data_IF_604878924892
#
_entry.id   IF_604878924892
#
_cell.length_a   1.000
_cell.length_b   1.000
_cell.length_c   1.000
_cell.angle_alpha   90.00
_cell.angle_beta   90.00
_cell.angle_gamma   90.00
#
_symmetry.space_group_name_H-M   'P 1'
#
loop_
_entity.id
_entity.type
_entity.pdbx_description
1 polymer ?
#
# COMPACT_ATOMS: atom_id res chain seq x y z
N UNK A 1 14.56 5.14 6.45
CA UNK A 1 16.04 5.08 5.83
C UNK A 1 16.65 6.64 5.50
N UNK A 2 15.43 7.88 5.14
CA UNK A 2 15.51 9.17 5.22
C UNK A 2 16.12 9.73 6.46
N UNK A 3 15.81 9.38 7.87
CA UNK A 3 16.34 9.65 8.79
C UNK A 3 17.60 9.76 8.86
N UNK A 4 17.98 8.01 8.82
CA UNK A 4 19.82 7.61 8.68
C UNK A 4 20.52 8.31 8.12
N UNK A 5 20.14 8.95 6.13
CA UNK A 5 20.75 9.73 5.85
C UNK A 5 20.83 11.15 6.18
N UNK A 6 19.73 11.91 6.54
CA UNK A 6 19.39 13.07 7.75
C UNK A 6 20.95 12.87 8.31
N UNK A 7 20.86 12.24 9.56
CA UNK A 7 21.98 12.12 10.51
C UNK A 7 23.05 12.31 10.62
N UNK A 8 23.44 11.33 8.91
CA UNK A 8 24.94 10.82 8.78
C UNK A 8 25.58 12.54 7.99
N UNK A 9 24.47 13.14 7.62
CA UNK A 9 25.02 14.63 7.14
C UNK A 9 24.32 15.74 8.28
N UNK A 10 24.30 15.67 9.58
CA UNK A 10 24.22 16.37 10.56
C UNK A 10 22.91 17.14 10.17
N UNK A 11 21.91 16.83 9.60
CA UNK A 11 20.57 17.33 9.98
C UNK A 11 20.70 18.76 9.08
N UNK A 12 21.17 19.02 7.83
CA UNK A 12 21.55 20.48 7.35
C UNK A 12 20.42 21.17 6.51
N UNK A 13 19.61 22.38 7.36
CA UNK A 13 18.63 23.15 6.65
C UNK A 13 17.62 22.16 6.78
N UNK A 14 16.74 22.03 5.24
CA UNK A 14 15.42 20.94 5.45
C UNK A 14 15.36 19.54 5.91
N UNK A 15 16.70 19.15 5.75
CA UNK A 15 16.43 17.96 6.34
C UNK A 15 16.33 17.59 8.09
N UNK A 16 16.32 18.89 8.68
CA UNK A 16 16.28 19.21 10.10
C UNK A 16 14.39 18.73 10.20
N UNK A 17 14.13 18.58 8.96
CA UNK A 17 12.83 18.39 9.50
C UNK A 17 12.03 16.81 9.29
N UNK A 18 13.44 15.96 9.39
CA UNK A 18 13.22 14.75 9.38
C UNK A 18 13.57 13.77 11.42
N UNK A 19 14.14 15.39 11.90
CA UNK A 19 14.13 14.68 13.15
C UNK A 19 12.76 14.29 14.16
N UNK A 20 11.68 15.23 13.56
CA UNK A 20 10.30 14.98 13.97
C UNK A 20 9.64 13.85 13.61
N UNK A 21 8.93 13.57 14.39
CA UNK A 21 8.23 11.82 14.28
C UNK A 21 7.37 12.28 13.44
N UNK A 22 6.36 13.35 14.31
CA UNK A 22 5.49 13.90 13.01
C UNK A 22 5.49 13.94 11.51
N UNK A 23 6.02 14.22 11.34
CA UNK A 23 6.67 14.56 9.71
C UNK A 23 6.79 13.45 9.51
N UNK A 24 7.74 12.80 9.68
CA UNK A 24 8.23 11.34 9.27
C UNK A 24 6.97 9.71 9.08
N UNK A 25 6.12 10.20 10.10
CA UNK A 25 5.29 9.15 10.64
C UNK A 25 3.71 10.03 9.39
N UNK A 26 3.63 11.30 9.28
CA UNK A 26 2.72 12.16 8.29
C UNK A 26 3.47 11.71 6.89
N UNK A 27 4.98 11.45 6.49
CA UNK A 27 5.33 11.54 5.29
C UNK A 27 5.35 9.97 4.80
N UNK A 28 5.14 9.21 5.90
CA UNK A 28 5.27 7.49 5.54
C UNK A 28 3.79 7.08 5.49
N UNK A 29 2.91 7.63 5.90
CA UNK A 29 1.67 7.68 5.55
C UNK A 29 0.81 8.17 4.37
N UNK A 30 1.67 9.09 3.73
CA UNK A 30 1.28 9.75 2.38
C UNK A 30 1.95 9.06 1.71
N UNK A 31 3.30 8.63 1.65
CA UNK A 31 4.21 7.87 0.43
C UNK A 31 2.86 6.26 0.54
N UNK A 32 2.68 5.82 1.61
CA UNK A 32 2.02 4.39 1.71
C UNK A 32 0.83 4.20 0.27
N UNK A 33 -0.11 5.67 0.98
CA UNK A 33 -1.41 5.93 0.48
C UNK A 33 -0.70 6.14 -1.37
N UNK A 34 -0.04 7.35 -1.58
CA UNK A 34 0.61 7.26 -3.11
C UNK A 34 0.99 6.11 -3.73
N UNK A 35 1.87 5.19 -3.26
CA UNK A 35 2.19 3.70 -3.83
C UNK A 35 0.89 3.14 -4.08
N UNK A 36 0.10 3.04 -2.84
CA UNK A 36 -0.76 2.11 -3.37
C UNK A 36 -1.92 2.28 -4.14
N UNK A 37 -2.44 3.67 -4.27
CA UNK A 37 -3.48 4.35 -5.28
C UNK A 37 -2.41 4.17 -6.72
N UNK A 38 -0.94 4.66 -7.04
CA UNK A 38 -0.27 4.06 -8.45
C UNK A 38 -0.33 2.72 -8.48
N UNK A 39 0.14 1.86 -7.92
CA UNK A 39 0.19 0.16 -8.08
C UNK A 39 -1.10 0.15 -7.92
N UNK A 40 -2.24 0.25 -7.34
CA UNK A 40 -3.65 -0.62 -7.59
C UNK A 40 -4.15 -0.98 -8.96
N UNK A 41 -4.51 -0.20 -9.83
CA UNK A 41 -5.26 -0.57 -10.85
C UNK A 41 -4.42 -1.68 -11.62
N UNK A 42 -2.54 -2.06 -11.45
CA UNK A 42 -1.80 -2.81 -12.12
C UNK A 42 -2.14 -4.03 -11.39
N UNK A 43 -2.17 -4.05 -9.94
CA UNK A 43 -1.99 -5.00 -9.27
C UNK A 43 -3.33 -5.40 -8.92
N UNK A 44 -4.12 -5.04 -8.98
CA UNK A 44 -5.92 -5.43 -9.13
C UNK A 44 -6.01 -6.60 -11.03
N UNK A 45 -5.53 -5.80 -11.76
CA UNK A 45 -5.41 -6.22 -13.28
C UNK A 45 -4.73 -8.11 -13.02
N UNK A 46 -3.05 -7.43 -12.13
CA UNK A 46 -2.59 -9.08 -12.15
C UNK A 46 -3.35 -9.72 -11.48
N UNK A 47 -3.60 -9.53 -10.23
CA UNK A 47 -4.80 -11.01 -9.18
C UNK A 47 -5.57 -11.26 -10.16
N UNK A 48 -6.14 -10.20 -10.83
CA UNK A 48 -7.42 -10.81 -11.57
C UNK A 48 -7.20 -12.18 -12.96
N UNK A 49 -6.37 -11.98 -13.45
CA UNK A 49 -5.44 -12.70 -13.96
C UNK A 49 -4.81 -13.82 -13.52
N UNK A 50 -4.37 -14.01 -12.28
CA UNK A 50 -3.56 -14.83 -11.35
C UNK A 50 -4.47 -15.81 -10.79
N UNK A 51 -5.41 -15.16 -10.70
CA UNK A 51 -6.47 -15.91 -9.94
C UNK A 51 -8.04 -16.09 -10.78
N UNK A 52 -7.85 -15.83 -11.54
CA UNK A 52 -8.86 -16.39 -12.89
C UNK A 52 -10.51 -16.11 -12.22
N UNK A 53 -11.39 -16.74 -11.98
CA UNK A 53 -12.93 -16.08 -11.57
C UNK A 53 -12.96 -15.38 -9.97
N UNK A 54 -12.10 -15.72 -9.27
CA UNK A 54 -11.63 -14.81 -7.98
C UNK A 54 -12.58 -16.31 -6.67
N UNK A 55 -12.73 -15.58 -6.05
CA UNK A 55 -13.48 -16.66 -4.91
C UNK A 55 -14.50 -17.31 -5.20
N UNK A 56 -14.73 -18.64 -5.18
CA UNK A 56 -15.92 -19.44 -5.52
C UNK A 56 -16.99 -18.82 -4.52
N UNK A 57 -17.91 -18.09 -5.14
CA UNK A 57 -19.43 -18.15 -4.26
C UNK A 57 -20.34 -19.06 -4.49
N UNK A 58 -21.18 -19.16 -3.34
CA UNK A 58 -21.72 -20.27 -2.91
C UNK A 58 -23.03 -19.75 -3.42
N UNK A 59 -23.87 -20.93 -4.07
CA UNK A 59 -25.25 -20.65 -5.16
C UNK A 59 -26.42 -20.35 -4.45
N UNK A 60 -26.30 -21.03 -3.00
CA UNK A 60 -27.32 -20.45 -2.13
C UNK A 60 -27.35 -19.41 -1.04
N UNK A 61 -26.68 -18.54 -1.54
CA UNK A 61 -26.42 -16.98 -0.98
C UNK A 61 -26.89 -16.19 -1.29
N UNK A 62 -27.67 -15.16 -0.81
CA UNK A 62 -28.20 -14.11 -1.62
C UNK A 62 -27.95 -13.41 -3.06
N UNK A 63 -28.67 -13.33 -3.39
CA UNK A 63 -28.44 -12.61 -5.34
C UNK A 63 -27.43 -11.68 -5.32
N UNK A 64 -27.69 -10.88 -3.98
CA UNK A 64 -26.75 -9.15 -4.30
C UNK A 64 -25.31 -9.70 -4.02
N UNK A 65 -24.85 -11.47 -3.46
CA UNK A 65 -23.67 -11.54 -3.31
C UNK A 65 -23.25 -11.75 -4.87
N UNK A 66 -23.97 -12.47 -5.97
CA UNK A 66 -23.40 -12.65 -7.25
C UNK A 66 -22.47 -11.27 -7.88
N UNK A 67 -22.92 -10.81 -7.66
CA UNK A 67 -22.22 -9.00 -8.09
C UNK A 67 -20.73 -8.91 -8.21
N UNK A 68 -20.32 -9.58 -6.81
CA UNK A 68 -18.90 -9.82 -6.16
C UNK A 68 -18.10 -10.92 -7.38
N UNK A 69 -18.49 -11.43 -7.96
CA UNK A 69 -17.70 -12.26 -8.78
C UNK A 69 -16.56 -11.84 -9.82
N UNK A 70 -15.86 -12.65 -9.69
CA UNK A 70 -14.42 -12.03 -10.51
C UNK A 70 -13.75 -10.89 -9.76
N UNK A 71 -14.36 -10.38 -8.38
CA UNK A 71 -13.38 -9.58 -7.69
C UNK A 71 -12.55 -10.17 -7.16
N UNK A 72 -11.09 -9.83 -7.56
CA UNK A 72 -9.65 -10.94 -6.83
C UNK A 72 -9.53 -10.56 -5.52
N UNK A 73 -9.03 -11.98 -4.52
CA UNK A 73 -9.05 -11.64 -3.09
C UNK A 73 -7.12 -10.97 -3.10
N UNK A 74 -6.87 -10.64 -2.41
CA UNK A 74 -5.06 -10.39 -1.94
C UNK A 74 -4.93 -9.18 -1.65
N UNK A 75 -5.83 -8.31 -1.36
CA UNK A 75 -6.18 -6.77 -1.65
C UNK A 75 -4.76 -6.17 -0.13
N UNK A 76 -4.78 -6.87 0.61
CA UNK A 76 -4.10 -7.42 1.96
C UNK A 76 -2.57 -7.14 1.46
N UNK A 77 -2.27 -7.46 0.67
CA UNK A 77 -0.79 -7.93 0.15
C UNK A 77 -0.53 -6.38 -0.55
N UNK A 78 -0.99 -5.76 -1.41
CA UNK A 78 -0.86 -4.62 -1.46
C UNK A 78 -0.49 -3.14 -0.65
N UNK A 79 -1.45 -3.90 0.58
CA UNK A 79 -1.40 -2.70 1.47
C UNK A 79 0.18 -3.13 2.08
N UNK A 80 0.09 -4.32 2.64
CA UNK A 80 1.22 -4.46 3.33
C UNK A 80 2.56 -4.12 2.29
N UNK A 81 2.90 -4.40 0.87
CA UNK A 81 3.73 -4.01 0.68
C UNK A 81 4.22 -2.25 0.23
N UNK A 82 3.11 -1.46 0.30
CA UNK A 82 3.23 -0.06 0.21
C UNK A 82 3.43 0.05 1.95
N UNK A 83 2.84 -0.31 2.75
CA UNK A 83 3.25 0.24 4.11
C UNK A 83 4.65 -0.09 4.22
N UNK A 84 5.14 -1.26 3.90
CA UNK A 84 6.50 -1.78 4.24
C UNK A 84 7.97 -0.75 3.57
N UNK A 85 7.40 -0.88 2.49
CA UNK A 85 8.08 0.30 1.39
C UNK A 85 8.12 1.44 2.35
N UNK A 86 7.50 2.31 2.76
CA UNK A 86 6.96 3.48 3.20
C UNK A 86 7.50 3.57 4.22
N UNK A 87 7.33 2.65 5.17
CA UNK A 87 8.12 2.67 6.79
C UNK A 87 9.60 2.47 6.52
N UNK A 88 9.91 1.52 5.63
CA UNK A 88 11.36 1.58 5.43
C UNK A 88 12.56 2.98 4.80
N UNK A 89 11.30 3.78 3.86
CA UNK A 89 12.10 4.67 3.18
C UNK A 89 12.43 6.04 3.83
N UNK A 90 10.77 5.85 4.98
CA UNK A 90 11.16 7.03 6.33
C UNK A 90 12.09 6.89 7.46
#
# INVERSE_FOLDING_TARGET
MLFWIAEQLGFPGILNLLRYLSFRTGGAVATALLIGLLIGPRFIGWLRVRQGKGQPIRADGPQTHLAKVGTPTMGGLMILTAMSLSLLLW
#
